data_IF_755305624726
#
_entry.id   IF_755305624726
#
_cell.length_a   1.000
_cell.length_b   1.000
_cell.length_c   1.000
_cell.angle_alpha   90.00
_cell.angle_beta   90.00
_cell.angle_gamma   90.00
#
_symmetry.space_group_name_H-M   'P 1'
#
loop_
_entity.id
_entity.type
_entity.pdbx_description
1 polymer ?
#
# COMPACT_ATOMS: atom_id res chain seq x y z
N UNK A 1 -3.59 8.73 -8.42
CA UNK A 1 -4.51 7.64 -8.02
C UNK A 1 -4.36 6.67 -8.60
N UNK A 2 -4.18 6.74 -9.56
CA UNK A 2 -3.85 5.36 -11.07
C UNK A 2 -2.18 4.77 -10.38
N UNK A 3 -1.33 5.46 -10.21
CA UNK A 3 0.15 5.45 -9.51
C UNK A 3 -0.13 4.22 -8.35
N UNK A 4 -1.06 4.94 -7.66
CA UNK A 4 -0.84 4.00 -6.12
C UNK A 4 -1.66 2.93 -6.04
N UNK A 5 -2.76 2.53 -7.12
CA UNK A 5 -3.39 1.47 -7.74
C UNK A 5 -2.51 0.53 -8.36
N UNK A 6 -2.09 0.94 -8.92
CA UNK A 6 -0.94 0.25 -10.13
C UNK A 6 0.19 -0.66 -9.19
N UNK A 7 0.88 0.42 -8.51
CA UNK A 7 2.03 0.08 -7.20
C UNK A 7 1.56 -0.71 -6.18
N UNK A 8 0.56 -1.21 -5.98
CA UNK A 8 -0.08 -2.10 -5.22
C UNK A 8 -0.83 -3.44 -5.93
N UNK A 9 -0.86 -3.13 -6.94
CA UNK A 9 -1.39 -4.43 -8.16
C UNK A 9 0.07 -5.20 -8.14
N UNK A 10 0.99 -4.27 -8.73
CA UNK A 10 2.11 -4.97 -8.93
C UNK A 10 2.95 -5.49 -7.33
N UNK A 11 3.09 -4.44 -6.30
CA UNK A 11 3.27 -5.64 -5.43
C UNK A 11 2.81 -6.95 -4.66
N UNK A 12 1.38 -7.00 -4.61
CA UNK A 12 0.56 -7.99 -4.56
C UNK A 12 0.98 -9.19 -5.85
N UNK A 13 1.13 -8.58 -7.13
CA UNK A 13 1.37 -9.50 -8.15
C UNK A 13 3.03 -10.24 -7.50
N UNK A 14 3.99 -9.26 -7.04
CA UNK A 14 5.96 -9.48 -6.77
C UNK A 14 5.20 -10.92 -5.75
N UNK A 15 4.74 -10.68 -4.83
CA UNK A 15 4.46 -11.51 -3.72
C UNK A 15 3.98 -12.86 -3.85
N UNK A 16 2.74 -12.98 -4.65
CA UNK A 16 2.38 -14.03 -4.89
C UNK A 16 3.54 -15.04 -6.13
N UNK A 17 3.95 -14.12 -6.92
CA UNK A 17 4.82 -14.92 -7.74
C UNK A 17 6.28 -15.03 -7.15
N UNK A 18 6.41 -14.44 -5.86
CA UNK A 18 7.19 -14.75 -4.92
C UNK A 18 7.74 -16.23 -4.12
N UNK A 19 6.08 -16.30 -3.86
CA UNK A 19 5.93 -17.34 -3.09
C UNK A 19 5.71 -19.00 -3.74
N UNK A 20 5.38 -18.84 -5.23
CA UNK A 20 5.25 -19.88 -5.89
C UNK A 20 6.94 -20.41 -6.35
N UNK A 21 7.74 -19.33 -6.87
CA UNK A 21 9.03 -19.17 -6.97
C UNK A 21 10.06 -19.71 -6.32
N UNK A 22 9.65 -19.91 -4.87
CA UNK A 22 10.71 -19.98 -3.65
C UNK A 22 10.36 -21.86 -3.17
N UNK A 23 8.74 -21.95 -3.41
CA UNK A 23 8.43 -23.69 -3.43
C UNK A 23 9.35 -24.32 -4.82
N UNK A 24 9.26 -23.69 -6.17
CA UNK A 24 9.90 -24.59 -6.94
C UNK A 24 11.54 -24.96 -6.48
N UNK A 25 12.01 -23.64 -5.94
CA UNK A 25 13.31 -23.53 -5.51
C UNK A 25 13.81 -24.37 -4.63
N UNK A 26 12.98 -24.42 -3.51
CA UNK A 26 12.68 -25.95 -2.58
C UNK A 26 12.61 -27.32 -2.88
N UNK A 27 11.95 -27.18 -4.24
CA UNK A 27 11.18 -29.02 -5.16
C UNK A 27 12.96 -29.17 -5.84
N UNK A 28 13.03 -28.34 -6.16
CA UNK A 28 14.82 -28.00 -7.16
C UNK A 28 16.16 -28.55 -6.46
N UNK A 29 15.95 -28.12 -5.19
CA UNK A 29 17.15 -28.25 -3.85
C UNK A 29 17.13 -29.78 -3.70
N UNK A 30 15.61 -30.51 -3.52
CA UNK A 30 15.12 -31.86 -3.21
C UNK A 30 16.05 -32.82 -4.44
N UNK A 31 15.21 -32.54 -5.57
CA UNK A 31 16.17 -33.22 -6.88
C UNK A 31 17.32 -32.81 -7.31
N UNK A 32 18.07 -32.31 -6.67
CA UNK A 32 19.60 -31.98 -7.10
C UNK A 32 20.02 -31.74 -8.58
N UNK A 33 18.85 -30.54 -8.93
CA UNK A 33 18.87 -30.38 -10.12
C UNK A 33 19.83 -28.75 -10.40
N UNK A 34 20.74 -28.83 -10.27
CA UNK A 34 21.99 -27.49 -10.23
C UNK A 34 21.77 -26.37 -11.11
N UNK A 35 21.51 -26.94 -12.53
CA UNK A 35 21.35 -25.82 -13.69
C UNK A 35 19.77 -24.99 -13.48
N UNK A 36 18.90 -25.67 -13.05
CA UNK A 36 17.28 -25.35 -12.99
C UNK A 36 17.60 -24.16 -11.61
N UNK A 37 18.08 -24.98 -10.58
CA UNK A 37 17.91 -23.96 -9.35
C UNK A 37 18.88 -22.54 -9.69
N UNK A 38 20.01 -22.72 -10.25
CA UNK A 38 20.45 -21.04 -10.97
C UNK A 38 19.70 -20.18 -11.07
N UNK A 39 18.90 -20.82 -12.28
CA UNK A 39 17.76 -20.00 -12.85
C UNK A 39 16.61 -19.26 -11.83
N UNK A 40 16.42 -19.95 -11.41
CA UNK A 40 15.01 -20.05 -10.60
C UNK A 40 15.45 -18.92 -8.89
N UNK A 41 16.89 -19.06 -8.83
CA UNK A 41 17.08 -18.44 -7.84
C UNK A 41 17.55 -16.89 -8.08
N UNK A 42 18.34 -16.77 -9.49
CA UNK A 42 18.70 -15.38 -9.76
C UNK A 42 17.24 -14.39 -10.34
N UNK A 43 16.13 -14.95 -10.45
CA UNK A 43 14.77 -14.87 -10.88
C UNK A 43 14.36 -14.44 -9.38
N UNK A 44 14.30 -14.73 -8.39
CA UNK A 44 14.13 -14.65 -6.78
C UNK A 44 14.70 -13.46 -6.67
N UNK A 45 16.36 -13.72 -6.86
CA UNK A 45 16.95 -12.22 -5.93
C UNK A 45 16.38 -11.17 -6.48
N UNK A 46 16.09 -11.09 -8.16
CA UNK A 46 15.64 -9.97 -8.67
C UNK A 46 14.43 -9.62 -8.33
N UNK A 47 13.97 -10.14 -8.21
CA UNK A 47 12.07 -9.77 -7.67
C UNK A 47 12.18 -9.36 -6.37
N UNK A 48 13.33 -9.46 -5.43
CA UNK A 48 13.39 -9.09 -3.90
C UNK A 48 13.61 -8.04 -4.36
N UNK A 49 14.29 -7.25 -5.48
CA UNK A 49 14.98 -6.16 -5.66
C UNK A 49 13.78 -5.43 -6.01
N UNK A 50 13.15 -6.10 -6.90
CA UNK A 50 11.79 -5.10 -7.53
C UNK A 50 10.75 -4.71 -6.50
N UNK A 51 11.00 -5.66 -5.40
CA UNK A 51 9.64 -5.23 -4.41
C UNK A 51 10.14 -4.13 -3.60
N UNK A 52 11.46 -3.99 -3.10
CA UNK A 52 12.02 -2.36 -2.64
C UNK A 52 11.75 -1.43 -3.38
N UNK A 53 11.91 -1.64 -4.86
CA UNK A 53 11.64 -0.39 -5.56
C UNK A 53 10.25 -0.07 -5.71
N UNK A 54 9.41 -1.33 -5.59
CA UNK A 54 7.65 -0.40 -6.01
C UNK A 54 7.20 -0.17 -4.30
N UNK A 55 7.92 -0.23 -3.39
CA UNK A 55 7.58 0.16 -1.66
C UNK A 55 7.85 1.26 -1.71
N UNK A 56 9.55 1.71 -2.54
CA UNK A 56 9.48 2.99 -2.44
C UNK A 56 8.79 3.68 -3.36
N UNK A 57 8.45 3.12 -4.37
CA UNK A 57 7.59 4.40 -5.18
C UNK A 57 5.69 4.37 -4.81
N UNK A 58 5.60 3.82 -4.04
CA UNK A 58 4.43 3.70 -3.20
C UNK A 58 4.71 4.50 -2.52
N UNK A 59 5.42 4.88 -1.28
CA UNK A 59 6.26 6.31 -0.60
C UNK A 59 5.87 7.41 -1.50
N UNK A 60 6.54 7.62 -2.42
CA UNK A 60 6.65 8.92 -3.55
C UNK A 60 4.94 9.09 -3.87
N UNK A 61 4.60 8.02 -4.33
CA UNK A 61 3.00 8.46 -4.68
C UNK A 61 1.78 8.97 -3.62
N UNK A 62 2.53 8.75 -2.32
CA UNK A 62 1.44 9.27 -1.64
C UNK A 62 1.76 10.21 -0.83
N UNK A 63 3.07 10.83 -0.71
CA UNK A 63 3.65 12.11 -0.61
C UNK A 63 3.53 13.19 -1.91
N UNK A 64 3.41 12.76 -2.88
CA UNK A 64 3.33 13.61 -4.15
C UNK A 64 1.88 13.98 -3.88
N UNK A 65 0.96 13.29 -3.63
CA UNK A 65 -0.49 12.87 -3.59
C UNK A 65 -0.61 14.17 -2.64
N UNK A 66 -0.45 14.30 -1.24
CA UNK A 66 -0.16 14.86 0.31
C UNK A 66 -0.12 16.11 -0.52
N UNK A 67 0.78 16.44 -1.34
CA UNK A 67 1.48 17.66 -1.66
C UNK A 67 0.26 18.57 -2.22
N UNK A 68 0.31 17.98 -3.64
CA UNK A 68 -1.06 18.51 -4.52
C UNK A 68 -2.09 18.71 -3.84
N UNK A 69 -2.57 17.72 -3.15
CA UNK A 69 -3.94 18.18 -1.55
C UNK A 69 -3.51 19.38 -1.20
N UNK A 70 -2.78 19.19 -0.17
CA UNK A 70 -2.32 20.40 0.67
C UNK A 70 -2.51 21.70 -0.59
N UNK A 71 -1.43 21.67 -1.52
CA UNK A 71 -1.64 23.07 -2.34
C UNK A 71 -3.22 23.44 -2.81
N UNK A 72 -3.67 22.33 -3.20
CA UNK A 72 -5.31 23.05 -4.33
C UNK A 72 -6.04 23.53 -3.19
N UNK A 73 -6.11 22.42 -1.57
CA UNK A 73 -7.01 22.82 -0.55
C UNK A 73 -6.36 24.67 0.32
N UNK A 74 -5.33 24.76 -0.33
CA UNK A 74 -4.91 25.80 0.43
C UNK A 74 -5.26 26.83 -0.38
N UNK A 75 -4.86 26.74 -1.51
CA UNK A 75 -5.43 27.80 -2.61
C UNK A 75 -6.60 27.90 -2.88
N UNK A 76 -7.58 27.12 -2.74
CA UNK A 76 -9.06 27.46 -2.68
C UNK A 76 -9.81 27.82 -1.42
N UNK A 77 -9.17 27.73 -0.22
CA UNK A 77 -9.72 28.47 0.51
C UNK A 77 -9.16 29.71 0.96
N UNK A 78 -7.70 30.26 0.65
CA UNK A 78 -7.22 31.37 0.42
C UNK A 78 -7.80 32.15 -0.49
N UNK A 79 -8.14 31.63 -1.72
CA UNK A 79 -9.20 32.70 -2.63
C UNK A 79 -10.44 33.37 -1.90
N UNK A 80 -11.34 31.75 -1.09
CA UNK A 80 -12.60 32.17 -0.76
C UNK A 80 -12.17 33.39 0.72
N UNK A 81 -10.83 33.22 1.26
CA UNK A 81 -10.73 33.91 2.29
C UNK A 81 -10.73 35.52 2.16
N UNK A 82 -10.31 35.67 0.94
CA UNK A 82 -9.70 36.79 0.10
C UNK A 82 -10.92 37.52 -0.40
N UNK A 83 -11.64 36.99 -0.24
CA UNK A 83 -12.77 37.14 -1.49
C UNK A 83 -13.91 37.77 -0.84
N UNK A 84 -14.90 39.13 -0.66
CA UNK A 84 -15.73 39.81 -0.68
C UNK A 84 -15.66 40.36 0.81
N UNK A 85 -14.32 41.09 1.66
CA UNK A 85 -14.62 41.37 2.55
C UNK A 85 -14.71 40.82 3.76
N UNK A 86 -14.28 39.24 3.65
CA UNK A 86 -14.39 37.91 4.11
C UNK A 86 -13.66 37.73 5.36
N UNK A 87 -12.37 37.87 4.82
CA UNK A 87 -11.04 38.29 6.00
C UNK A 87 -11.51 39.22 6.97
N UNK A 88 -12.06 40.55 6.35
CA UNK A 88 -12.51 41.57 7.42
C UNK A 88 -13.48 41.43 8.39
N UNK A 89 -14.91 40.21 8.12
CA UNK A 89 -15.99 39.77 8.88
C UNK A 89 -15.34 38.67 9.73
N UNK A 90 -14.58 37.81 9.40
CA UNK A 90 -14.20 37.07 10.24
C UNK A 90 -13.17 37.36 11.06
N UNK A 91 -12.21 38.33 10.67
CA UNK A 91 -11.11 39.03 12.08
C UNK A 91 -12.02 39.94 12.94
N UNK A 92 -12.91 40.80 12.58
CA UNK A 92 -13.44 42.19 13.00
C UNK A 92 -15.06 41.35 13.92
N UNK A 93 -15.46 41.01 13.16
CA UNK A 93 -16.78 40.54 13.38
C UNK A 93 -16.76 39.19 14.24
N UNK A 94 -16.06 38.54 13.79
CA UNK A 94 -16.80 36.39 14.94
C UNK A 94 -15.19 36.33 15.38
N UNK A 95 -15.22 37.17 17.11
CA UNK A 95 -14.54 36.88 17.76
C UNK A 95 -14.69 34.75 18.33
N UNK A 96 -15.82 34.39 17.52
CA UNK A 96 -15.68 32.69 18.29
C UNK A 96 -14.74 31.85 17.50
N UNK A 97 -14.03 32.62 16.27
CA UNK A 97 -13.22 31.89 15.82
C UNK A 97 -11.82 32.44 15.85
N UNK A 98 -11.14 32.00 16.74
CA UNK A 98 -9.42 32.97 17.15
C UNK A 98 -9.00 32.22 16.16
N UNK A 99 -7.72 32.67 15.33
CA UNK A 99 -6.85 31.95 14.01
C UNK A 99 -7.21 31.09 13.16
N UNK A 100 -8.32 31.48 12.66
CA UNK A 100 -9.39 31.03 11.25
C UNK A 100 -7.76 31.01 10.06
N UNK A 101 -6.48 31.41 10.03
CA UNK A 101 -5.71 30.95 9.14
C UNK A 101 -4.78 29.74 9.56
N UNK A 102 -5.06 29.92 11.00
CA UNK A 102 -3.78 28.39 11.90
C UNK A 102 -5.08 27.59 12.01
N UNK A 103 -6.23 27.15 11.52
CA UNK A 103 -7.25 26.54 12.09
C UNK A 103 -7.25 26.13 10.37
N UNK A 104 -7.09 26.82 9.25
CA UNK A 104 -6.94 26.83 7.75
C UNK A 104 -6.03 25.67 7.23
N UNK A 105 -4.66 26.12 8.51
CA UNK A 105 -3.37 25.31 7.89
C UNK A 105 -3.50 24.09 8.31
N UNK A 106 -3.32 23.82 9.45
CA UNK A 106 -3.19 23.04 10.49
C UNK A 106 -4.39 21.73 10.47
N UNK A 107 -6.07 22.09 10.07
CA UNK A 107 -7.03 20.94 9.57
C UNK A 107 -6.50 20.48 7.82
N UNK A 108 -6.03 21.23 7.14
CA UNK A 108 -5.58 21.32 6.14
C UNK A 108 -4.69 19.65 5.78
N UNK A 109 -3.60 19.87 7.03
CA UNK A 109 -2.54 19.37 6.95
C UNK A 109 -3.50 17.74 7.55
N UNK A 110 -3.74 17.92 8.76
CA UNK A 110 -4.50 16.85 9.08
C UNK A 110 -5.34 16.00 8.39
N UNK A 111 -6.25 16.47 7.28
CA UNK A 111 -6.98 16.25 6.98
C UNK A 111 -5.97 15.28 5.55
N UNK A 112 -5.38 15.97 5.13
CA UNK A 112 -4.46 15.55 3.75
C UNK A 112 -3.40 13.90 4.37
N UNK A 113 -3.06 13.99 5.87
CA UNK A 113 -2.26 12.70 6.70
C UNK A 113 -3.56 11.73 6.75
N UNK A 114 -4.79 12.12 7.26
CA UNK A 114 -6.19 11.09 6.81
C UNK A 114 -6.13 10.72 5.47
N UNK A 115 -5.99 11.11 4.68
CA UNK A 115 -6.71 10.43 3.16
C UNK A 115 -4.92 9.54 2.94
N UNK A 116 -3.72 10.25 3.48
CA UNK A 116 -2.61 9.26 3.18
C UNK A 116 -3.00 7.67 3.78
N UNK A 117 -3.13 8.11 4.82
CA UNK A 117 -3.52 6.58 5.69
C UNK A 117 -4.26 6.10 5.50
N UNK A 118 -5.34 6.60 5.15
CA UNK A 118 -6.43 5.49 4.43
C UNK A 118 -6.15 4.82 3.21
N UNK A 119 -4.90 5.50 2.33
CA UNK A 119 -5.03 5.23 0.67
C UNK A 119 -4.05 4.24 1.34
N UNK A 120 -3.05 4.73 2.30
CA UNK A 120 -2.32 3.28 2.81
C UNK A 120 -2.54 2.10 3.68
N UNK A 121 -3.80 2.39 4.16
CA UNK A 121 -4.38 0.64 4.74
C UNK A 121 -5.61 0.25 4.39
N UNK A 122 -5.93 1.47 3.14
CA UNK A 122 -6.99 -0.12 2.40
C UNK A 122 -6.33 -0.74 1.56
N UNK A 123 -5.67 -1.08 1.06
CA UNK A 123 -5.06 -2.34 0.27
C UNK A 123 -4.82 -3.35 0.95
N UNK A 124 -4.14 -3.15 2.30
CA UNK A 124 -4.13 -4.02 3.35
C UNK A 124 -5.29 -4.72 3.42
N UNK A 125 -6.14 -3.72 3.88
CA UNK A 125 -7.63 -4.24 4.55
C UNK A 125 -8.03 -4.87 2.94
N UNK A 126 -7.84 -5.01 2.04
CA UNK A 126 -9.01 -5.22 0.73
C UNK A 126 -7.95 -6.64 0.11
N UNK A 127 -6.51 -6.88 0.26
CA UNK A 127 -6.02 -7.82 0.24
C UNK A 127 -6.40 -8.72 0.96
N UNK A 128 -6.62 -8.33 2.84
CA UNK A 128 -6.87 -9.34 3.66
C UNK A 128 -8.14 -10.11 3.58
N UNK A 129 -9.39 -8.76 2.87
CA UNK A 129 -10.80 -9.24 2.57
C UNK A 129 -10.71 -10.56 1.96
N UNK A 130 -9.86 -9.95 0.69
CA UNK A 130 -10.07 -10.89 -0.63
C UNK A 130 -8.97 -12.44 -0.85
N UNK A 131 -8.11 -12.16 0.17
CA UNK A 131 -6.59 -13.94 0.58
C UNK A 131 -8.07 -14.61 1.56
N UNK A 132 -8.77 -14.03 2.16
CA UNK A 132 -9.59 -14.87 3.79
C UNK A 132 -10.14 -16.20 3.04
N UNK A 133 -10.38 -16.05 1.30
CA UNK A 133 -10.93 -17.57 1.46
C UNK A 133 -9.77 -18.50 0.40
N UNK A 134 -8.73 -17.87 0.15
CA UNK A 134 -7.78 -18.61 -0.44
C UNK A 134 -6.80 -19.17 0.26
N UNK A 135 -6.94 -18.52 1.70
CA UNK A 135 -6.45 -18.93 2.79
C UNK A 135 -6.94 -20.07 3.81
N UNK A 136 -8.33 -20.02 3.30
CA UNK A 136 -9.08 -21.16 4.21
C UNK A 136 -8.72 -22.42 2.71
N UNK A 137 -8.19 -22.43 2.13
CA UNK A 137 -8.04 -23.18 0.82
C UNK A 137 -6.99 -23.68 0.94
N UNK A 138 -5.52 -23.29 1.45
CA UNK A 138 -4.68 -23.33 1.49
C UNK A 138 -4.60 -23.98 3.09
N UNK A 139 -5.06 -23.74 4.08
CA UNK A 139 -5.04 -24.70 5.06
C UNK A 139 -5.50 -25.98 5.22
N UNK A 140 -6.79 -25.87 4.33
CA UNK A 140 -7.35 -27.01 3.95
C UNK A 140 -6.58 -28.10 3.18
N UNK A 141 -5.77 -27.69 1.80
CA UNK A 141 -4.95 -28.41 1.34
C UNK A 141 -3.71 -28.88 1.92
N UNK A 142 -2.98 -27.58 2.84
CA UNK A 142 -2.01 -28.15 3.75
C UNK A 142 -2.19 -29.59 4.54
N UNK A 143 -3.59 -29.46 5.39
CA UNK A 143 -4.10 -30.45 6.27
C UNK A 143 -4.46 -31.60 5.63
N UNK A 144 -4.56 -31.58 4.16
CA UNK A 144 -4.61 -32.99 3.17
C UNK A 144 -3.24 -33.80 2.65
N UNK A 145 -2.50 -32.60 2.68
CA UNK A 145 -0.89 -33.01 2.35
C UNK A 145 0.10 -33.76 2.94
N UNK A 146 -0.69 -33.12 4.85
CA UNK A 146 -0.41 -33.61 6.17
C UNK A 146 -0.75 -35.03 6.55
N UNK A 147 -2.01 -35.11 5.91
CA UNK A 147 -2.54 -36.28 6.04
C UNK A 147 -1.93 -37.81 4.96
N UNK A 148 -1.94 -37.19 3.91
CA UNK A 148 -1.22 -38.19 3.02
C UNK A 148 0.23 -38.49 3.17
N UNK A 149 0.85 -37.37 3.63
CA UNK A 149 2.87 -37.89 4.49
C UNK A 149 2.96 -38.72 5.57
N UNK A 150 1.78 -38.86 6.34
CA UNK A 150 1.76 -39.44 7.15
C UNK A 150 0.94 -41.18 6.75
N UNK A 151 0.34 -41.00 6.38
CA UNK A 151 -0.34 -42.61 5.34
C UNK A 151 1.16 -43.11 4.90
N UNK A 152 2.00 -42.94 4.24
CA UNK A 152 3.11 -43.61 3.11
C UNK A 152 4.06 -43.24 4.38
N UNK A 153 4.02 -43.01 5.91
CA UNK A 153 5.37 -43.46 6.75
C UNK A 153 4.47 -44.53 7.93
N UNK A 154 3.70 -45.30 7.62
CA UNK A 154 2.85 -46.37 7.76
C UNK A 154 3.32 -47.54 7.29
#
# INVERSE_FOLDING_TARGET
MVAIALSLMLRTYADVWMIQTSTKIEAAIILRHKPRFWRSLSGYLLCMRLVSVINSFLKLSLCELKLRFRERLTHHFNAQYLDGFTFYKVTNLDNRIANADQLLTQDVDRFCEGIVELYSNFPSALLAAAAAPKFADCLSAGSAMRRRMNSVRA
#
